data_IF_561438951075
#
_entry.id   IF_561438951075
#
_cell.length_a   1.000
_cell.length_b   1.000
_cell.length_c   1.000
_cell.angle_alpha   90.00
_cell.angle_beta   90.00
_cell.angle_gamma   90.00
#
_symmetry.space_group_name_H-M   'P 1'
#
loop_
_entity.id
_entity.type
_entity.pdbx_description
1 polymer ?
#
# COMPACT_ATOMS: atom_id res chain seq x y z
N UNK A 1 -24.30 -28.60 2.63
CA UNK A 1 -23.44 -28.08 3.74
C UNK A 1 -23.67 -26.96 4.42
N UNK A 2 -23.58 -27.63 5.54
CA UNK A 2 -24.32 -26.92 7.05
C UNK A 2 -23.22 -25.59 7.34
N UNK A 3 -21.79 -25.66 6.82
CA UNK A 3 -21.18 -24.53 7.35
C UNK A 3 -20.85 -23.78 6.27
N UNK A 4 -19.67 -22.96 6.79
CA UNK A 4 -19.66 -21.47 5.89
C UNK A 4 -18.92 -22.01 4.55
N UNK A 5 -19.31 -21.44 3.29
CA UNK A 5 -19.07 -21.36 2.13
C UNK A 5 -19.15 -20.17 1.36
N UNK A 6 -18.42 -20.28 0.12
CA UNK A 6 -18.35 -18.97 -1.09
C UNK A 6 -18.00 -19.69 -2.32
N UNK A 7 -19.14 -19.54 -3.03
CA UNK A 7 -18.96 -20.59 -4.25
C UNK A 7 -19.06 -19.22 -5.44
N UNK A 8 -18.64 -19.41 -6.59
CA UNK A 8 -18.17 -18.28 -7.25
C UNK A 8 -18.27 -19.04 -8.89
N UNK A 9 -19.58 -18.91 -9.48
CA UNK A 9 -20.20 -19.28 -10.73
C UNK A 9 -19.95 -17.91 -11.68
N UNK A 10 -19.94 -18.47 -12.98
CA UNK A 10 -19.85 -17.50 -14.39
C UNK A 10 -21.61 -17.93 -15.15
N UNK A 11 -22.45 -17.37 -15.05
CA UNK A 11 -23.78 -17.37 -15.72
C UNK A 11 -22.77 -17.13 -17.28
N UNK A 12 -23.34 -18.28 -17.97
CA UNK A 12 -23.22 -18.10 -19.52
C UNK A 12 -24.36 -17.47 -20.20
N UNK A 13 -25.71 -17.16 -19.34
CA UNK A 13 -26.52 -16.58 -20.24
C UNK A 13 -26.60 -15.28 -20.07
N UNK A 14 -26.40 -15.01 -18.81
CA UNK A 14 -26.03 -13.53 -18.61
C UNK A 14 -24.36 -12.75 -18.58
N UNK A 15 -23.83 -13.72 -18.24
CA UNK A 15 -22.70 -13.16 -18.92
C UNK A 15 -21.74 -12.06 -17.59
N UNK A 16 -22.61 -12.99 -16.21
CA UNK A 16 -22.41 -12.19 -15.28
C UNK A 16 -21.48 -13.40 -14.41
N UNK A 17 -20.86 -13.01 -13.14
CA UNK A 17 -20.11 -13.78 -12.12
C UNK A 17 -21.11 -13.30 -10.71
N UNK A 18 -21.83 -14.62 -10.62
CA UNK A 18 -22.38 -14.86 -9.58
C UNK A 18 -21.61 -15.44 -8.41
N UNK A 19 -21.63 -14.64 -6.68
CA UNK A 19 -21.03 -14.77 -6.04
C UNK A 19 -21.99 -15.02 -5.26
N UNK A 20 -21.95 -16.43 -4.38
CA UNK A 20 -22.97 -16.95 -3.29
C UNK A 20 -21.83 -16.99 -2.03
N UNK A 21 -22.36 -16.27 -1.01
CA UNK A 21 -21.47 -16.73 0.40
C UNK A 21 -22.63 -17.01 1.44
N UNK A 22 -22.37 -18.19 1.95
CA UNK A 22 -22.69 -18.26 3.58
C UNK A 22 -22.03 -17.89 4.62
N UNK A 23 -22.49 -17.40 5.73
CA UNK A 23 -21.93 -17.42 6.36
C UNK A 23 -22.57 -16.76 8.11
N UNK A 24 -22.78 -17.34 9.15
CA UNK A 24 -23.19 -17.67 9.93
C UNK A 24 -24.86 -17.79 9.47
N UNK A 25 -26.16 -17.09 10.18
CA UNK A 25 -27.01 -17.43 9.75
C UNK A 25 -27.65 -17.18 8.65
N UNK A 26 -26.93 -16.64 7.78
CA UNK A 26 -27.32 -15.39 6.03
C UNK A 26 -26.55 -16.28 5.72
N UNK A 27 -26.88 -16.36 4.38
CA UNK A 27 -26.89 -16.33 2.75
C UNK A 27 -27.15 -15.04 2.13
N UNK A 28 -25.84 -14.90 0.99
CA UNK A 28 -26.43 -13.59 0.35
C UNK A 28 -25.31 -13.88 -1.03
N UNK A 29 -26.37 -13.63 -2.04
CA UNK A 29 -25.47 -13.54 -3.68
C UNK A 29 -26.11 -12.54 -4.27
N UNK A 30 -24.55 -12.34 -4.79
CA UNK A 30 -24.21 -10.88 -5.24
C UNK A 30 -23.79 -11.27 -7.06
N UNK A 31 -24.85 -10.26 -8.13
CA UNK A 31 -24.35 -9.87 -8.99
C UNK A 31 -23.67 -9.46 -9.79
N UNK A 32 -22.12 -9.68 -10.28
CA UNK A 32 -21.25 -8.50 -10.62
C UNK A 32 -20.64 -7.88 -9.88
N UNK A 33 -20.38 -6.46 -9.90
CA UNK A 33 -19.59 -5.61 -8.70
C UNK A 33 -20.63 -4.70 -8.95
N UNK A 34 -21.39 -4.33 -8.04
CA UNK A 34 -22.34 -2.88 -7.75
C UNK A 34 -21.84 -2.19 -6.15
N UNK A 35 -21.61 -0.60 -6.60
CA UNK A 35 -21.16 -0.19 -5.36
C UNK A 35 -22.24 -0.02 -3.99
N UNK A 36 -21.43 -0.14 -3.18
CA UNK A 36 -22.78 0.14 -1.86
C UNK A 36 -23.21 1.16 -2.14
N UNK A 37 -24.68 0.62 -1.08
CA UNK A 37 -25.91 1.78 -1.37
C UNK A 37 -25.53 3.13 -0.79
N UNK A 38 -24.52 3.37 0.18
CA UNK A 38 -23.54 4.23 -0.13
C UNK A 38 -22.34 4.53 -0.42
N UNK A 39 -22.09 4.82 -1.35
CA UNK A 39 -20.86 4.85 -2.24
C UNK A 39 -20.88 6.39 -2.87
N UNK A 40 -20.33 7.27 -2.02
CA UNK A 40 -19.60 8.79 -1.91
C UNK A 40 -18.56 8.58 -2.51
N UNK A 41 -18.09 8.17 -3.79
CA UNK A 41 -17.13 8.58 -4.18
C UNK A 41 -16.31 9.99 -4.65
N UNK A 42 -16.94 11.11 -4.71
CA UNK A 42 -16.34 12.59 -4.45
C UNK A 42 -16.02 12.52 -2.92
N UNK A 43 -16.04 12.16 -1.82
CA UNK A 43 -15.81 12.99 0.19
C UNK A 43 -14.44 11.40 -0.76
N UNK A 44 -14.16 10.17 -0.92
CA UNK A 44 -12.97 9.73 -1.03
C UNK A 44 -11.68 10.34 -2.17
N UNK A 45 -12.60 11.03 -3.15
CA UNK A 45 -11.48 12.21 -4.20
C UNK A 45 -11.44 13.20 -3.35
N UNK A 46 -12.10 13.56 -2.30
CA UNK A 46 -11.34 15.39 -2.02
C UNK A 46 -10.37 14.93 -0.65
N UNK A 47 -10.94 13.80 0.31
CA UNK A 47 -9.73 13.64 1.14
C UNK A 47 -8.61 13.10 0.33
N UNK A 48 -8.05 12.18 -0.32
CA UNK A 48 -6.94 11.87 -1.06
C UNK A 48 -6.60 12.94 -2.00
N UNK A 49 -7.55 14.46 -2.42
CA UNK A 49 -6.71 15.08 -2.88
C UNK A 49 -6.20 16.25 -1.71
N UNK A 50 -7.00 16.63 -0.49
CA UNK A 50 -6.55 17.43 -0.07
C UNK A 50 -5.11 16.79 0.91
N UNK A 51 -5.28 15.95 1.35
CA UNK A 51 -3.67 14.89 2.01
C UNK A 51 -2.45 15.22 0.96
N UNK A 52 -2.85 14.87 -0.18
CA UNK A 52 -1.85 15.31 -1.19
C UNK A 52 -1.43 16.99 -1.27
N UNK A 53 -2.40 17.74 -1.29
CA UNK A 53 -2.40 19.42 -1.68
C UNK A 53 -1.57 19.27 -0.39
N UNK A 54 -2.21 19.23 1.23
CA UNK A 54 -1.07 19.39 2.58
C UNK A 54 -0.07 19.10 2.32
N UNK A 55 0.36 17.53 2.11
CA UNK A 55 1.46 17.07 1.84
C UNK A 55 2.62 17.67 0.68
N UNK A 56 2.54 18.54 -0.19
CA UNK A 56 2.46 19.53 -1.38
C UNK A 56 2.61 20.54 -0.28
N UNK A 57 2.12 21.28 0.04
CA UNK A 57 2.32 22.69 1.03
C UNK A 57 3.47 22.27 2.00
N UNK A 58 3.35 21.20 2.63
CA UNK A 58 4.99 21.29 3.44
C UNK A 58 5.93 20.87 2.94
N UNK A 59 5.93 20.50 1.81
CA UNK A 59 7.17 20.51 0.95
C UNK A 59 7.84 21.23 0.65
N UNK A 60 6.63 22.18 0.13
CA UNK A 60 7.03 23.94 -0.34
C UNK A 60 7.61 25.03 1.09
N UNK A 61 6.94 24.75 1.84
CA UNK A 61 7.31 25.43 3.10
C UNK A 61 9.33 24.98 3.37
N UNK A 62 9.18 23.83 3.11
CA UNK A 62 11.15 23.21 3.61
C UNK A 62 11.66 23.66 2.38
N UNK A 63 11.18 23.77 1.23
CA UNK A 63 11.60 23.85 -0.15
C UNK A 63 11.80 21.66 -0.70
N UNK A 64 10.86 21.81 -2.18
CA UNK A 64 10.99 20.73 -2.29
C UNK A 64 11.74 19.48 -3.09
N UNK A 65 13.03 20.62 -3.29
CA UNK A 65 14.49 19.93 -3.31
C UNK A 65 15.02 19.55 -2.21
N UNK A 66 14.90 19.40 -1.13
CA UNK A 66 15.36 18.97 0.23
C UNK A 66 14.62 17.87 0.68
N UNK A 67 13.65 17.55 0.13
CA UNK A 67 12.55 16.76 0.68
C UNK A 67 12.93 14.84 -0.14
N UNK A 68 13.59 14.18 0.39
CA UNK A 68 14.23 13.29 0.27
C UNK A 68 13.50 11.66 -0.47
N UNK A 69 12.18 11.91 0.13
CA UNK A 69 11.16 10.94 -0.39
C UNK A 69 9.86 11.30 0.66
N UNK A 70 8.74 10.83 -0.45
CA UNK A 70 7.10 10.73 0.38
C UNK A 70 6.62 9.63 0.33
N UNK A 71 5.81 9.00 1.36
CA UNK A 71 5.08 8.13 0.54
C UNK A 71 3.55 8.34 1.96
N UNK A 72 2.57 8.91 1.14
CA UNK A 72 1.03 8.18 1.33
C UNK A 72 0.85 9.84 2.18
N UNK A 73 1.60 9.97 3.69
CA UNK A 73 0.98 10.89 4.75
C UNK A 73 2.03 11.26 5.07
N UNK A 74 3.80 10.66 4.41
CA UNK A 74 4.91 11.09 5.23
C UNK A 74 6.17 11.55 4.51
N UNK A 75 6.77 12.60 5.17
CA UNK A 75 8.07 13.23 4.67
C UNK A 75 9.47 12.87 5.24
N UNK A 76 10.59 12.66 4.14
CA UNK A 76 11.67 11.97 4.85
C UNK A 76 12.33 13.61 4.59
N UNK A 77 13.48 13.74 5.14
CA UNK A 77 14.27 14.73 4.54
C UNK A 77 15.24 15.04 6.00
N UNK A 78 16.61 15.54 6.18
CA UNK A 78 17.46 15.92 6.80
C UNK A 78 16.66 16.93 7.84
N UNK A 79 17.32 16.43 8.91
CA UNK A 79 16.78 16.82 10.47
C UNK A 79 16.79 18.52 10.48
N UNK A 80 18.38 18.95 9.91
CA UNK A 80 18.33 20.53 9.57
C UNK A 80 17.01 21.18 8.89
N UNK A 81 16.93 20.57 8.01
CA UNK A 81 15.52 21.13 6.85
C UNK A 81 14.39 21.37 7.76
N UNK A 82 14.15 20.58 9.27
CA UNK A 82 12.87 20.57 9.64
C UNK A 82 12.50 21.59 10.11
N UNK A 83 13.24 23.11 10.26
CA UNK A 83 12.41 24.11 11.08
C UNK A 83 11.77 24.66 10.83
N UNK A 84 11.31 25.10 9.44
CA UNK A 84 9.84 25.41 8.97
C UNK A 84 8.67 24.61 9.73
N UNK A 85 8.88 23.34 9.98
CA UNK A 85 7.62 22.79 10.45
C UNK A 85 8.30 22.39 11.76
N UNK A 86 8.47 23.18 12.33
CA UNK A 86 8.94 22.83 14.06
C UNK A 86 7.22 23.10 14.49
N UNK A 87 6.43 24.08 13.88
CA UNK A 87 4.73 24.23 15.04
C UNK A 87 3.90 23.55 14.68
N UNK A 88 4.47 22.51 13.40
CA UNK A 88 3.64 21.21 12.99
C UNK A 88 3.75 20.24 13.26
N UNK A 89 4.83 20.11 14.09
CA UNK A 89 5.21 18.89 14.45
C UNK A 89 4.56 18.55 16.34
N UNK A 90 3.76 17.40 16.43
CA UNK A 90 3.47 16.90 17.87
C UNK A 90 3.04 15.69 17.23
N UNK A 91 3.12 14.55 18.81
CA UNK A 91 3.39 13.17 18.68
C UNK A 91 1.73 12.93 18.45
N UNK A 92 0.94 14.02 19.18
CA UNK A 92 -0.27 13.08 19.68
C UNK A 92 -1.80 14.56 18.94
N UNK A 93 -2.05 15.46 18.57
CA UNK A 93 -2.31 16.24 18.30
C UNK A 93 -2.83 15.85 16.25
N UNK A 94 -4.42 15.93 16.62
CA UNK A 94 -4.85 15.62 15.37
C UNK A 94 -4.46 16.23 14.59
N UNK A 95 -4.27 16.19 12.81
CA UNK A 95 -3.38 17.00 12.03
C UNK A 95 -2.10 17.30 11.98
N UNK A 96 -1.59 17.69 12.52
CA UNK A 96 0.09 17.54 13.39
C UNK A 96 1.06 16.27 12.83
N UNK A 97 1.94 16.40 12.30
CA UNK A 97 3.30 15.58 12.24
C UNK A 97 4.00 15.08 13.75
N UNK A 98 3.98 13.62 13.70
CA UNK A 98 4.76 12.99 14.42
C UNK A 98 5.97 12.60 13.62
N UNK A 99 7.15 12.48 14.65
CA UNK A 99 8.54 12.06 14.22
C UNK A 99 8.80 10.72 14.24
N UNK A 100 8.50 9.99 13.32
CA UNK A 100 8.59 8.23 13.51
C UNK A 100 9.63 7.31 13.60
N UNK A 101 10.87 8.22 12.72
CA UNK A 101 11.88 7.31 12.81
C UNK A 101 13.30 8.48 13.07
N UNK A 102 14.26 8.51 13.42
CA UNK A 102 15.46 9.25 13.22
C UNK A 102 16.38 7.96 12.81
N UNK A 103 17.43 8.17 11.46
CA UNK A 103 18.27 7.54 11.32
C UNK A 103 19.17 8.20 10.63
N UNK A 104 20.81 7.41 10.19
CA UNK A 104 21.59 8.28 9.82
C UNK A 104 22.18 7.46 8.04
N UNK A 105 21.45 6.30 8.21
CA UNK A 105 21.86 5.73 6.53
C UNK A 105 19.89 5.83 6.36
N UNK A 106 20.06 6.22 4.54
CA UNK A 106 18.54 6.05 4.26
C UNK A 106 18.71 5.68 2.47
N UNK A 107 18.20 4.35 2.23
CA UNK A 107 18.75 4.53 0.37
C UNK A 107 17.65 4.01 0.45
N UNK A 108 17.21 4.63 -0.84
CA UNK A 108 15.96 4.70 -1.70
C UNK A 108 16.06 3.76 -2.96
N UNK A 109 15.53 2.36 -3.01
CA UNK A 109 15.58 2.01 -4.48
C UNK A 109 14.25 2.21 -4.90
N UNK A 110 13.12 2.44 -4.55
CA UNK A 110 12.04 2.81 -5.00
C UNK A 110 10.69 3.55 -4.01
N UNK A 111 9.47 2.98 -5.12
CA UNK A 111 8.28 3.48 -4.05
C UNK A 111 8.33 2.45 -3.65
N UNK A 112 7.97 2.81 -2.14
CA UNK A 112 8.01 1.93 -1.16
C UNK A 112 8.73 0.57 -0.94
N UNK A 113 10.22 0.95 -1.64
CA UNK A 113 11.12 0.33 -1.46
C UNK A 113 12.74 1.31 -1.11
N UNK A 114 12.60 1.09 0.54
CA UNK A 114 13.53 2.13 1.36
C UNK A 114 14.47 0.64 2.48
N UNK A 115 15.52 1.50 2.83
CA UNK A 115 16.50 0.79 3.77
C UNK A 115 16.52 1.87 4.29
N UNK A 116 16.45 1.79 6.06
CA UNK A 116 17.03 2.77 7.35
C UNK A 116 17.96 1.29 8.14
N UNK A 117 19.04 2.49 9.07
CA UNK A 117 19.43 1.51 9.64
C UNK A 117 19.10 0.45 10.83
N UNK A 118 17.61 0.48 10.98
CA UNK A 118 16.86 -0.76 11.37
C UNK A 118 15.64 -1.25 10.83
N UNK A 119 14.98 -0.44 9.77
CA UNK A 119 13.71 -1.01 8.85
C UNK A 119 14.09 -1.04 7.32
N UNK A 120 13.91 -2.22 7.02
CA UNK A 120 14.06 -2.69 5.24
C UNK A 120 12.38 -2.41 4.82
N UNK A 121 11.95 -1.40 4.27
CA UNK A 121 10.41 -1.62 3.69
C UNK A 121 10.95 -1.93 2.06
N UNK A 122 9.85 -3.22 2.07
CA UNK A 122 9.29 -3.32 0.54
C UNK A 122 8.12 -3.55 0.69
N UNK A 123 7.34 -3.40 -0.80
CA UNK A 123 6.11 -3.24 -0.66
C UNK A 123 5.16 -4.41 -0.52
N UNK A 124 4.60 -5.12 0.00
CA UNK A 124 3.91 -6.10 -0.11
C UNK A 124 5.10 -7.50 -0.08
N UNK A 125 6.21 -7.40 0.63
CA UNK A 125 6.40 -8.50 1.80
C UNK A 125 6.12 -8.23 3.44
N UNK A 126 6.05 -9.13 3.91
CA UNK A 126 6.33 -8.88 5.43
C UNK A 126 7.55 -8.77 6.12
N UNK A 127 7.80 -8.47 7.16
CA UNK A 127 8.99 -8.30 8.19
C UNK A 127 9.58 -9.48 7.91
N UNK A 128 9.04 -10.56 7.99
CA UNK A 128 9.43 -12.01 8.64
C UNK A 128 10.06 -13.04 7.10
N UNK A 129 10.22 -11.87 6.30
CA UNK A 129 10.68 -12.66 4.49
C UNK A 129 12.28 -12.65 4.76
N UNK A 130 12.34 -13.64 4.41
CA UNK A 130 13.80 -14.32 3.80
C UNK A 130 14.13 -13.85 2.59
N UNK A 131 15.54 -13.02 2.08
CA UNK A 131 15.78 -13.06 0.98
C UNK A 131 16.21 -14.42 0.77
N UNK A 132 16.11 -15.43 -0.07
CA UNK A 132 16.75 -16.58 -0.64
C UNK A 132 18.01 -16.15 -2.19
N UNK A 133 17.85 -15.34 -3.34
CA UNK A 133 18.35 -14.80 -3.88
C UNK A 133 17.92 -13.64 -4.47
N UNK A 134 18.79 -13.18 -5.77
CA UNK A 134 18.94 -11.72 -5.88
C UNK A 134 17.27 -11.54 -5.91
N UNK A 135 16.70 -10.28 -5.53
CA UNK A 135 15.36 -10.12 -5.63
C UNK A 135 14.21 -10.84 -5.43
N UNK A 136 14.68 -12.44 -4.84
CA UNK A 136 13.67 -13.25 -4.53
C UNK A 136 13.58 -13.39 -2.78
N UNK A 137 12.65 -13.26 -2.37
CA UNK A 137 12.38 -13.28 -1.20
C UNK A 137 10.96 -14.79 -0.63
N UNK A 138 11.09 -15.67 0.52
CA UNK A 138 10.54 -16.31 0.84
C UNK A 138 9.19 -16.30 1.91
N UNK A 139 8.41 -15.91 2.07
CA UNK A 139 7.76 -16.08 3.49
C UNK A 139 6.43 -17.17 3.65
N UNK A 140 5.98 -17.02 4.88
CA UNK A 140 4.84 -17.76 4.68
C UNK A 140 3.47 -16.52 4.75
N UNK A 141 2.66 -17.16 4.23
CA UNK A 141 1.38 -16.28 3.36
C UNK A 141 0.20 -16.53 3.94
N UNK A 142 -0.19 -16.15 4.80
CA UNK A 142 -1.85 -16.31 5.12
C UNK A 142 -2.72 -16.31 3.99
N UNK A 143 -3.93 -17.39 4.07
CA UNK A 143 -4.63 -17.29 2.52
C UNK A 143 -5.84 -16.18 3.66
N UNK A 144 -6.33 -15.44 2.28
CA UNK A 144 -7.62 -14.64 2.84
C UNK A 144 -8.49 -15.41 3.00
N UNK A 145 -9.54 -15.06 3.81
CA UNK A 145 -10.75 -15.11 3.84
C UNK A 145 -11.81 -16.27 2.92
N UNK A 146 -12.25 -15.21 1.48
CA UNK A 146 -12.40 -15.92 0.93
C UNK A 146 -12.15 -17.49 0.31
N UNK A 147 -10.59 -17.57 0.32
CA UNK A 147 -9.77 -19.00 0.19
C UNK A 147 -10.37 -20.08 1.14
N UNK A 148 -10.76 -19.59 2.04
CA UNK A 148 -11.04 -20.61 3.01
C UNK A 148 -12.67 -20.82 3.03
N UNK A 149 -13.26 -20.09 2.91
CA UNK A 149 -14.79 -20.47 2.62
C UNK A 149 -14.82 -21.30 1.33
N UNK A 150 -14.14 -21.16 0.06
CA UNK A 150 -14.41 -22.06 -0.79
C UNK A 150 -13.95 -23.85 -0.23
N UNK A 151 -12.40 -23.63 0.36
CA UNK A 151 -12.20 -24.79 1.34
C UNK A 151 -13.32 -25.56 2.26
N UNK A 152 -13.67 -24.78 1.97
CA UNK A 152 -14.94 -25.08 3.54
C UNK A 152 -14.16 -25.31 4.45
N UNK A 153 -12.75 -24.68 4.94
CA UNK A 153 -11.83 -24.53 6.01
C UNK A 153 -12.51 -23.56 7.73
N UNK A 154 -13.00 -24.17 8.35
CA UNK A 154 -13.78 -23.85 9.70
C UNK A 154 -13.10 -23.31 11.21
N UNK A 155 -11.78 -24.49 11.15
CA UNK A 155 -11.06 -24.75 12.34
C UNK A 155 -10.05 -23.50 12.57
N UNK A 156 -9.17 -23.92 11.18
CA UNK A 156 -7.37 -23.50 10.81
C UNK A 156 -7.27 -22.49 9.78
N UNK A 157 -6.52 -21.54 10.34
CA UNK A 157 -5.97 -20.81 9.16
C UNK A 157 -4.77 -21.37 8.35
N UNK A 158 -5.07 -21.69 7.00
CA UNK A 158 -4.33 -21.96 5.82
C UNK A 158 -3.13 -20.98 5.49
N UNK A 159 -1.78 -21.57 5.71
CA UNK A 159 -0.62 -20.60 5.74
C UNK A 159 0.17 -21.30 4.73
N UNK A 160 0.84 -20.61 3.64
CA UNK A 160 1.42 -21.40 2.62
C UNK A 160 2.50 -20.57 2.14
N UNK A 161 3.89 -21.48 2.18
CA UNK A 161 5.56 -21.13 1.43
C UNK A 161 4.94 -20.37 0.50
N UNK A 162 5.12 -18.86 -0.04
CA UNK A 162 5.31 -18.04 -1.07
C UNK A 162 6.32 -17.39 -1.45
N UNK A 163 7.33 -17.86 -2.79
CA UNK A 163 8.16 -16.98 -3.27
C UNK A 163 7.56 -15.50 -3.95
N UNK A 164 8.91 -14.89 -3.82
CA UNK A 164 8.18 -13.25 -4.39
C UNK A 164 9.10 -12.82 -5.07
N UNK A 165 9.37 -12.24 -6.15
CA UNK A 165 10.24 -11.84 -6.86
C UNK A 165 10.29 -10.04 -7.04
N UNK A 166 10.84 -9.06 -6.48
CA UNK A 166 10.53 -7.78 -6.33
C UNK A 166 11.93 -7.14 -6.96
N UNK A 167 11.95 -6.45 -8.12
CA UNK A 167 13.17 -5.81 -8.63
C UNK A 167 12.48 -4.56 -7.88
N UNK A 168 13.88 -3.82 -7.23
CA UNK A 168 14.30 -2.90 -6.57
C UNK A 168 14.18 -1.53 -7.60
N UNK A 169 13.94 -1.41 -8.81
CA UNK A 169 14.11 -0.22 -9.86
C UNK A 169 12.56 -0.05 -9.70
N UNK A 170 13.40 1.49 -10.00
CA UNK A 170 12.22 3.06 -9.62
C UNK A 170 11.87 3.16 -11.39
N UNK A 171 10.34 2.25 -11.86
CA UNK A 171 10.20 2.39 -12.89
C UNK A 171 9.41 3.80 -13.47
N UNK A 172 9.02 4.69 -12.62
CA UNK A 172 7.84 5.76 -12.72
C UNK A 172 8.25 6.62 -13.11
N UNK A 173 9.31 6.93 -13.70
CA UNK A 173 10.03 7.96 -14.40
C UNK A 173 11.81 7.90 -14.68
N UNK A 174 12.12 8.61 -15.07
CA UNK A 174 13.95 8.67 -15.45
C UNK A 174 14.14 8.76 -14.30
N UNK A 175 15.39 7.80 -13.82
CA UNK A 175 16.80 8.42 -12.27
C UNK A 175 17.31 8.96 -13.29
N UNK A 176 17.65 10.43 -12.37
CA UNK A 176 18.80 11.07 -13.03
C UNK A 176 20.09 10.73 -12.38
N UNK A 177 21.47 11.08 -13.12
CA UNK A 177 22.51 10.54 -11.60
C UNK A 177 22.96 11.34 -10.38
N UNK A 178 22.00 11.76 -10.36
CA UNK A 178 21.56 12.63 -8.83
C UNK A 178 20.50 12.02 -8.13
N UNK A 179 20.39 10.76 -8.45
CA UNK A 179 18.82 10.15 -7.73
C UNK A 179 17.84 11.01 -7.97
N UNK A 180 17.22 12.19 -8.42
CA UNK A 180 15.95 13.01 -8.66
C UNK A 180 15.65 12.05 -10.06
N UNK A 181 14.07 12.14 -10.26
CA UNK A 181 12.85 11.31 -11.22
C UNK A 181 12.34 12.32 -11.91
N UNK A 182 12.61 12.78 -13.32
CA UNK A 182 12.03 13.27 -14.14
C UNK A 182 10.92 12.11 -14.31
N UNK A 183 9.20 12.42 -14.49
CA UNK A 183 8.32 11.91 -14.75
C UNK A 183 8.23 11.89 -16.01
N UNK A 184 7.55 10.73 -16.98
CA UNK A 184 7.41 10.44 -17.99
C UNK A 184 5.98 11.61 -18.15
N UNK A 185 6.67 12.17 -19.73
CA UNK A 185 5.55 13.29 -20.23
C UNK A 185 4.74 12.64 -21.36
N UNK A 186 3.32 12.57 -21.54
CA UNK A 186 3.19 12.18 -22.57
C UNK A 186 3.26 12.35 -24.05
N UNK A 187 4.13 12.89 -24.11
CA UNK A 187 4.49 13.57 -25.69
C UNK A 187 5.76 12.68 -25.41
N UNK A 188 6.09 11.89 -24.92
CA UNK A 188 7.00 10.89 -25.31
C UNK A 188 6.74 9.35 -25.81
N UNK A 189 5.58 9.21 -26.05
CA UNK A 189 5.17 8.05 -26.04
C UNK A 189 4.18 8.39 -27.67
#
# INVERSE_FOLDING_TARGET
FDGYYRDEVFDLVTGQTEITTKLFNKKWTTFGKEPANICIMSIAAHVTEYSRFYLYSLMKKVGVDKVLYCDTDSLKMQVKDTQPLKKLIHPYKLGKLKIEEKFTKFIINGAKNYETNTTKVIKGLPLTAKQIDDYTYSYIQFMKQPTHLRLQVTRYLIAKPTIKVIKPFYDKGKVLKNGRIIPYTLNEF
#
